data_IF_484528955683
#
_entry.id   IF_484528955683
#
_cell.length_a   1.000
_cell.length_b   1.000
_cell.length_c   1.000
_cell.angle_alpha   90.00
_cell.angle_beta   90.00
_cell.angle_gamma   90.00
#
_symmetry.space_group_name_H-M   'P 1'
#
loop_
_entity.id
_entity.type
_entity.pdbx_description
1 polymer ?
#
# COMPACT_ATOMS: atom_id res chain seq x y z
N UNK A 1 -10.21 14.82 -0.96
CA UNK A 1 -9.14 14.05 -0.51
C UNK A 1 -7.84 14.44 -1.35
N UNK A 2 -6.47 13.32 -1.13
CA UNK A 2 -5.50 13.64 -2.22
C UNK A 2 -5.73 13.24 -3.10
N UNK A 3 -6.49 12.38 -3.53
CA UNK A 3 -6.55 11.86 -5.07
C UNK A 3 -7.31 13.21 -5.56
N UNK A 4 -8.43 13.71 -5.51
CA UNK A 4 -9.02 14.78 -5.59
C UNK A 4 -7.80 16.36 -6.04
N UNK A 5 -7.55 16.81 -5.02
CA UNK A 5 -5.70 17.35 -5.36
C UNK A 5 -5.14 17.56 -6.19
N UNK A 6 -5.18 16.03 -6.31
CA UNK A 6 -4.11 15.86 -7.72
C UNK A 6 -3.97 16.22 -9.19
N UNK A 7 -5.72 15.52 -9.14
CA UNK A 7 -7.15 15.91 -10.29
C UNK A 7 -7.21 17.31 -10.69
N UNK A 8 -7.50 17.62 -9.28
CA UNK A 8 -7.38 19.56 -9.89
C UNK A 8 -5.97 20.08 -10.05
N UNK A 9 -5.22 19.60 -10.22
CA UNK A 9 -3.41 20.09 -10.75
C UNK A 9 -2.94 19.15 -11.90
N UNK A 10 -4.10 18.49 -12.08
CA UNK A 10 -3.80 17.58 -13.70
C UNK A 10 -2.84 16.41 -13.62
N UNK A 11 -2.97 16.17 -12.21
CA UNK A 11 -1.77 14.63 -12.08
C UNK A 11 -2.44 13.66 -11.75
N UNK A 12 -2.42 12.70 -12.58
CA UNK A 12 -2.92 11.19 -12.37
C UNK A 12 -2.80 10.74 -11.14
N UNK A 13 -3.96 10.23 -10.01
CA UNK A 13 -3.66 9.92 -9.08
C UNK A 13 -4.78 8.80 -8.87
N UNK A 14 -4.12 7.29 -8.07
CA UNK A 14 -5.72 6.87 -7.56
C UNK A 14 -5.04 6.29 -6.10
N UNK A 15 -6.05 5.94 -5.45
CA UNK A 15 -6.21 5.13 -3.91
C UNK A 15 -5.93 4.22 -3.67
N UNK A 16 -4.72 3.81 -3.33
CA UNK A 16 -4.90 2.32 -2.97
C UNK A 16 -5.41 1.96 -1.64
N UNK A 17 -5.24 0.48 -1.41
CA UNK A 17 -5.43 -0.06 0.45
C UNK A 17 -4.92 -0.78 0.69
N UNK A 18 -4.10 -1.42 1.64
CA UNK A 18 -3.25 -2.41 1.86
C UNK A 18 -4.04 -3.24 3.14
N UNK A 19 -4.55 -4.66 3.48
CA UNK A 19 -5.04 -4.70 4.09
C UNK A 19 -3.89 -6.23 4.88
N UNK A 20 -3.75 -6.18 6.32
CA UNK A 20 -3.11 -7.47 6.41
C UNK A 20 -4.25 -8.39 6.77
N UNK A 21 -4.07 -9.54 7.28
CA UNK A 21 -4.84 -10.97 6.81
C UNK A 21 -5.81 -10.55 8.05
N UNK A 22 -5.04 -10.45 9.41
CA UNK A 22 -5.78 -9.94 10.33
C UNK A 22 -6.78 -8.90 10.55
N UNK A 23 -5.92 -7.96 9.68
CA UNK A 23 -7.09 -6.72 9.11
C UNK A 23 -8.42 -7.11 8.79
N UNK A 24 -8.05 -7.62 7.57
CA UNK A 24 -9.35 -8.43 6.77
C UNK A 24 -10.41 -8.56 7.55
N UNK A 25 -10.24 -8.66 8.47
CA UNK A 25 -11.33 -9.29 9.61
C UNK A 25 -11.71 -7.85 11.01
N UNK A 26 -10.88 -7.27 10.69
CA UNK A 26 -10.96 -5.67 11.48
C UNK A 26 -10.58 -4.97 11.29
N UNK A 27 -9.78 -3.80 11.96
CA UNK A 27 -9.42 -2.55 11.62
C UNK A 27 -8.35 -2.04 10.83
N UNK A 28 -7.29 -3.21 10.65
CA UNK A 28 -5.48 -3.05 10.18
C UNK A 28 -5.91 -2.79 8.75
N UNK A 29 -6.43 -1.64 8.32
CA UNK A 29 -6.64 -1.58 7.52
C UNK A 29 -5.23 -0.20 6.86
N UNK A 30 -4.90 -0.02 5.74
CA UNK A 30 -4.07 1.27 5.56
C UNK A 30 -4.20 1.68 4.01
N UNK A 31 -4.12 3.04 3.76
CA UNK A 31 -4.87 3.80 2.69
C UNK A 31 -3.34 4.62 2.10
N UNK A 32 -3.06 4.11 0.88
CA UNK A 32 -1.99 5.05 0.57
C UNK A 32 -2.59 5.23 -0.82
N UNK A 33 -1.74 6.19 -1.51
CA UNK A 33 -2.06 6.76 -3.41
C UNK A 33 -0.69 6.26 -3.75
N UNK A 34 -1.41 6.01 -5.20
CA UNK A 34 -0.28 5.96 -6.63
C UNK A 34 -0.28 7.43 -6.92
N UNK A 35 0.43 7.98 -7.63
CA UNK A 35 0.48 8.85 -8.79
C UNK A 35 1.30 8.13 -10.26
N UNK A 36 0.86 8.85 -11.30
CA UNK A 36 1.14 8.13 -12.64
C UNK A 36 2.45 9.41 -12.82
N UNK A 37 3.60 8.98 -13.08
CA UNK A 37 4.75 9.89 -13.16
C UNK A 37 5.49 8.70 -13.88
N UNK A 38 5.85 9.95 -14.96
CA UNK A 38 7.63 9.33 -16.10
C UNK A 38 6.89 8.03 -15.91
N UNK A 39 5.90 8.08 -17.45
CA UNK A 39 5.30 6.75 -17.54
C UNK A 39 4.78 5.29 -16.70
N UNK A 40 4.75 5.67 -15.64
CA UNK A 40 4.89 4.37 -14.26
C UNK A 40 4.24 5.09 -13.32
N UNK A 41 3.37 4.09 -12.52
CA UNK A 41 2.74 4.57 -11.35
C UNK A 41 3.70 4.40 -9.87
N UNK A 42 3.84 5.46 -9.45
CA UNK A 42 4.13 5.81 -7.98
C UNK A 42 3.82 5.40 -6.87
N UNK A 43 4.21 4.61 -6.03
CA UNK A 43 3.44 4.03 -4.89
C UNK A 43 4.02 5.17 -3.60
N UNK A 44 3.33 5.99 -2.98
CA UNK A 44 3.45 7.08 -2.33
C UNK A 44 2.31 6.72 0.04
N UNK A 45 2.89 6.67 0.47
CA UNK A 45 2.63 7.14 2.00
C UNK A 45 2.61 8.11 2.56
N UNK A 46 1.77 8.41 1.96
CA UNK A 46 1.43 10.45 2.72
C UNK A 46 1.09 10.53 3.98
N UNK A 47 0.78 9.58 4.64
CA UNK A 47 0.68 9.84 6.05
C UNK A 47 1.75 9.74 6.94
N UNK A 48 2.72 9.34 6.23
CA UNK A 48 4.20 9.10 6.88
C UNK A 48 5.51 9.59 5.75
N UNK A 49 4.72 10.31 4.81
CA UNK A 49 5.39 11.05 4.16
C UNK A 49 6.84 10.30 3.35
N UNK A 50 6.53 9.09 2.59
CA UNK A 50 7.72 8.30 2.45
C UNK A 50 6.94 7.68 0.81
N UNK A 51 8.37 7.87 -0.03
CA UNK A 51 7.88 6.53 -1.31
C UNK A 51 8.78 5.77 -1.34
N UNK A 52 8.07 4.72 -2.00
CA UNK A 52 9.57 3.51 -2.53
C UNK A 52 10.76 3.50 -3.58
N UNK A 53 11.67 3.39 -3.73
CA UNK A 53 11.90 3.25 -5.13
C UNK A 53 13.58 2.17 -4.27
N UNK A 54 14.52 1.79 -5.63
CA UNK A 54 15.58 0.98 -5.85
C UNK A 54 16.52 1.75 -6.43
N UNK A 55 17.71 1.86 -6.59
CA UNK A 55 18.25 2.00 -8.14
C UNK A 55 18.25 3.35 -8.76
N UNK A 56 17.24 4.91 -8.38
CA UNK A 56 16.67 5.55 -9.28
C UNK A 56 15.03 5.02 -9.89
N UNK A 57 14.93 3.93 -9.62
CA UNK A 57 13.54 3.54 -9.73
C UNK A 57 12.37 3.58 -8.83
N UNK A 58 11.21 3.53 -9.08
CA UNK A 58 9.98 3.96 -8.25
C UNK A 58 9.22 2.80 -8.13
N UNK A 59 8.63 2.56 -6.78
CA UNK A 59 7.76 1.07 -6.98
C UNK A 59 6.56 1.75 -7.25
N UNK A 60 5.87 0.81 -8.38
CA UNK A 60 4.46 0.89 -7.52
C UNK A 60 4.00 -0.09 -6.50
N UNK A 61 2.61 0.29 -5.84
CA UNK A 61 1.70 -0.90 -4.95
C UNK A 61 2.18 -2.16 -4.96
N UNK A 62 2.17 -2.38 -6.99
CA UNK A 62 2.19 -3.66 -7.28
C UNK A 62 3.39 -4.14 -7.18
N UNK A 63 4.69 -3.84 -7.52
CA UNK A 63 5.88 -3.84 -7.83
C UNK A 63 6.38 -4.10 -6.01
N UNK A 64 5.64 -3.08 -4.85
CA UNK A 64 6.09 -3.54 -3.53
C UNK A 64 5.46 -4.26 -3.10
N UNK A 65 4.29 -4.98 -3.51
CA UNK A 65 2.92 -6.35 -3.21
C UNK A 65 4.38 -7.45 -3.67
N UNK A 66 4.45 -7.51 -4.95
CA UNK A 66 5.45 -8.61 -5.43
C UNK A 66 6.57 -8.52 -4.35
N UNK A 67 7.14 -7.72 -4.57
CA UNK A 67 8.63 -7.95 -3.61
C UNK A 67 8.48 -8.32 -1.97
N UNK A 68 7.29 -7.63 -1.63
CA UNK A 68 7.19 -8.02 0.13
C UNK A 68 6.36 -9.69 0.18
N UNK A 69 6.35 -10.06 -1.31
CA UNK A 69 5.24 -11.52 -1.14
C UNK A 69 6.81 -12.59 -1.56
N UNK A 70 7.90 -12.01 -2.48
CA UNK A 70 9.01 -12.73 -2.56
C UNK A 70 10.19 -12.48 -1.79
N UNK A 71 9.69 -11.73 -0.82
CA UNK A 71 11.12 -10.88 -0.41
C UNK A 71 11.97 -10.96 -1.09
N UNK A 72 11.80 -9.99 -2.17
CA UNK A 72 13.00 -9.41 -2.79
C UNK A 72 13.43 -7.90 -2.81
N UNK A 73 12.59 -7.56 -1.66
CA UNK A 73 13.06 -5.77 -1.23
C UNK A 73 13.55 -6.08 0.36
N UNK A 74 14.16 -4.67 0.87
CA UNK A 74 14.27 -4.83 1.95
C UNK A 74 14.14 -3.16 2.33
N UNK A 75 14.47 -2.76 3.76
CA UNK A 75 14.25 -1.24 4.26
C UNK A 75 14.89 -0.21 3.24
N UNK A 76 15.96 -0.30 2.67
CA UNK A 76 16.86 0.53 1.90
C UNK A 76 15.71 0.83 0.70
N UNK A 77 14.65 0.43 0.30
CA UNK A 77 13.84 0.91 -0.69
C UNK A 77 12.67 2.04 -0.01
N UNK A 78 13.08 2.51 1.53
CA UNK A 78 11.84 3.57 1.70
C UNK A 78 13.06 4.74 1.70
N UNK A 79 12.54 5.81 1.00
CA UNK A 79 12.76 7.11 0.97
C UNK A 79 11.62 8.19 1.52
N UNK A 80 12.68 9.18 2.91
CA UNK A 80 11.67 10.04 3.03
C UNK A 80 11.52 11.21 2.47
N UNK A 81 10.22 11.79 2.70
CA UNK A 81 10.44 12.80 1.43
C UNK A 81 10.63 14.43 2.61
N UNK A 82 10.79 14.05 3.72
CA UNK A 82 11.13 15.11 4.52
C UNK A 82 12.39 14.61 5.74
N UNK A 83 13.29 14.94 5.95
CA UNK A 83 14.53 14.80 6.71
C UNK A 83 14.04 15.98 7.68
N UNK A 84 13.70 15.69 8.43
CA UNK A 84 13.53 16.66 9.78
C UNK A 84 12.20 16.22 10.90
N UNK A 85 12.00 16.91 11.87
CA UNK A 85 11.42 16.66 12.91
C UNK A 85 10.00 16.91 12.41
N UNK A 86 9.65 15.84 11.90
CA UNK A 86 7.98 15.73 10.86
C UNK A 86 7.08 16.26 11.74
N UNK A 87 7.51 15.94 13.67
CA UNK A 87 6.52 15.77 15.03
C UNK A 87 6.89 17.28 15.65
N UNK A 88 6.74 17.95 15.76
CA UNK A 88 5.94 18.60 17.11
C UNK A 88 6.58 17.60 18.32
N UNK A 89 7.88 18.24 19.44
CA UNK A 89 7.80 17.49 20.91
C UNK A 89 6.32 17.37 21.06
N UNK A 90 5.28 18.78 20.73
CA UNK A 90 4.03 18.57 21.99
C UNK A 90 3.07 17.64 20.96
N UNK A 91 3.21 16.88 20.54
CA UNK A 91 2.70 16.13 19.47
C UNK A 91 2.71 14.57 20.27
N UNK A 92 1.57 14.27 21.07
CA UNK A 92 1.22 12.67 21.99
C UNK A 92 1.00 11.37 21.10
N UNK A 93 2.46 11.30 20.24
CA UNK A 93 2.22 10.19 19.43
C UNK A 93 2.58 9.12 20.38
N UNK A 94 2.10 7.72 20.32
CA UNK A 94 2.20 6.67 20.79
C UNK A 94 3.70 6.52 20.41
N UNK A 95 4.19 5.38 21.57
CA UNK A 95 5.40 4.69 21.14
C UNK A 95 5.59 4.24 19.98
N UNK A 96 4.45 3.37 19.66
CA UNK A 96 4.28 2.91 18.00
C UNK A 96 4.47 3.91 16.91
N UNK A 97 3.54 4.58 16.54
CA UNK A 97 3.55 5.65 15.84
C UNK A 97 4.75 6.58 15.96
N UNK A 98 5.80 6.58 16.80
CA UNK A 98 7.17 7.66 16.87
C UNK A 98 7.95 6.34 15.97
N UNK A 99 7.94 5.24 16.09
CA UNK A 99 8.91 4.32 15.77
C UNK A 99 8.54 3.96 13.93
N UNK A 100 7.04 4.34 13.36
CA UNK A 100 6.75 4.42 12.23
C UNK A 100 7.77 5.60 11.47
N UNK A 101 7.98 6.90 11.87
CA UNK A 101 8.10 7.63 11.54
C UNK A 101 9.84 7.88 11.76
N UNK A 102 10.13 7.09 12.41
CA UNK A 102 11.71 7.55 13.10
C UNK A 102 12.94 6.00 12.75
N UNK A 103 12.27 4.60 11.97
CA UNK A 103 13.07 3.99 12.26
C UNK A 103 12.55 3.05 10.46
N UNK A 104 13.37 2.80 9.68
CA UNK A 104 12.70 1.88 8.57
C UNK A 104 12.88 0.90 8.56
N UNK A 105 13.49 0.14 9.41
CA UNK A 105 13.05 -1.25 9.28
C UNK A 105 12.17 -1.41 10.18
N UNK A 106 11.57 -0.68 11.27
CA UNK A 106 10.12 -0.94 11.64
C UNK A 106 8.92 -0.64 10.80
N UNK A 107 9.15 0.35 9.70
CA UNK A 107 8.59 0.74 8.62
C UNK A 107 8.17 0.14 7.92
N UNK A 108 9.08 -0.45 7.24
CA UNK A 108 9.57 -1.27 6.57
C UNK A 108 8.49 -3.15 6.74
N UNK A 109 9.02 -3.03 7.96
CA UNK A 109 7.97 -5.03 8.60
C UNK A 109 6.57 -4.44 8.67
N UNK A 110 6.01 -3.11 9.35
CA UNK A 110 4.74 -2.34 9.15
C UNK A 110 3.78 -2.56 8.18
N UNK A 111 4.63 -2.37 6.81
CA UNK A 111 4.07 -2.15 5.32
C UNK A 111 4.07 -3.93 4.69
N UNK A 112 5.07 -4.43 5.18
CA UNK A 112 5.32 -6.24 4.74
C UNK A 112 4.02 -6.76 5.64
N UNK A 113 3.57 -7.02 6.84
CA UNK A 113 2.67 -6.95 7.73
C UNK A 113 1.42 -6.56 6.60
N UNK A 114 1.27 -5.15 6.31
CA UNK A 114 -0.55 -4.90 5.60
C UNK A 114 -0.19 -5.32 4.22
N UNK A 115 0.57 -6.03 3.69
CA UNK A 115 0.85 -6.54 2.50
C UNK A 115 0.13 -7.64 2.00
N UNK A 116 -0.59 -8.12 2.75
CA UNK A 116 -1.07 -9.72 2.74
C UNK A 116 -2.39 -9.35 1.32
N UNK A 117 -3.21 -7.90 1.20
CA UNK A 117 -3.60 -8.09 0.27
C UNK A 117 -3.51 -6.24 -0.69
N UNK A 118 -3.29 -5.98 -1.72
CA UNK A 118 -3.62 -4.96 -2.18
C UNK A 118 -5.13 -4.88 -2.79
N UNK A 119 -5.68 -3.55 -2.57
CA UNK A 119 -6.73 -3.18 -3.52
C UNK A 119 -7.32 -2.02 -4.17
N UNK A 120 -7.48 -1.74 -5.06
CA UNK A 120 -7.71 -0.64 -5.96
C UNK A 120 -9.31 -0.69 -6.78
N UNK A 121 -9.59 0.33 -6.07
CA UNK A 121 -11.59 0.19 -5.78
C UNK A 121 -12.23 -0.42 -5.38
N UNK A 122 -12.68 -1.60 -5.95
CA UNK A 122 -13.25 -2.71 -5.49
C UNK A 122 -12.81 -4.50 -5.89
N UNK A 123 -11.53 -4.22 -6.57
CA UNK A 123 -10.59 -5.43 -6.59
C UNK A 123 -9.51 -6.01 -5.74
N UNK A 124 -9.75 -6.72 -5.36
CA UNK A 124 -8.22 -7.19 -4.56
C UNK A 124 -7.67 -8.25 -5.07
N UNK A 125 -6.18 -7.61 -4.84
CA UNK A 125 -5.21 -8.87 -5.23
C UNK A 125 -4.75 -9.13 -4.13
N UNK A 126 -4.43 -10.74 -3.88
CA UNK A 126 -3.69 -11.74 -2.81
C UNK A 126 -3.10 -11.96 -3.12
N UNK A 127 -2.04 -11.57 -4.61
CA UNK A 127 -1.00 -12.41 -4.52
C UNK A 127 -0.55 -14.06 -4.31
N UNK A 128 0.29 -14.21 -3.70
CA UNK A 128 0.42 -15.70 -3.31
C UNK A 128 -0.64 -16.61 -2.28
N UNK A 129 -1.32 -15.68 -1.68
CA UNK A 129 -2.10 -15.74 -0.61
C UNK A 129 -2.52 -17.85 -0.94
N UNK A 130 -2.60 -18.69 -0.01
CA UNK A 130 -2.93 -20.40 -0.16
C UNK A 130 -5.03 -19.82 -0.27
N UNK A 131 -5.28 -21.01 -1.25
CA UNK A 131 -6.62 -21.18 -1.70
C UNK A 131 -7.47 -20.91 -0.13
N UNK A 132 -7.58 -21.68 0.98
CA UNK A 132 -7.94 -22.07 2.21
C UNK A 132 -8.07 -20.60 2.60
N UNK A 133 -7.15 -19.98 2.74
CA UNK A 133 -7.39 -17.93 3.05
C UNK A 133 -7.73 -17.43 2.16
N UNK A 134 -8.08 -17.37 0.84
CA UNK A 134 -8.81 -16.86 -0.25
C UNK A 134 -10.08 -16.58 0.73
N UNK A 135 -10.48 -18.12 0.83
CA UNK A 135 -12.15 -18.37 1.34
C UNK A 135 -12.75 -17.76 2.30
N UNK A 136 -11.24 -17.71 3.34
CA UNK A 136 -11.36 -16.95 4.68
C UNK A 136 -12.09 -15.70 4.35
N UNK A 137 -11.00 -15.30 3.12
CA UNK A 137 -11.44 -13.44 3.08
C UNK A 137 -12.43 -13.33 2.66
N UNK A 138 -12.95 -13.99 1.85
CA UNK A 138 -14.25 -13.62 0.96
C UNK A 138 -15.33 -13.90 1.85
N UNK A 139 -15.25 -15.33 2.92
CA UNK A 139 -16.74 -14.88 3.78
C UNK A 139 -16.73 -13.75 4.39
N UNK A 140 -15.13 -13.31 5.01
CA UNK A 140 -15.46 -12.26 5.81
C UNK A 140 -15.68 -11.17 5.40
N UNK A 141 -15.22 -10.59 3.92
CA UNK A 141 -15.42 -9.20 3.85
C UNK A 141 -16.88 -9.10 3.05
N UNK A 142 -17.62 -10.36 2.33
CA UNK A 142 -18.65 -10.50 2.11
C UNK A 142 -19.96 -9.66 2.89
N UNK A 143 -19.53 -10.09 4.49
CA UNK A 143 -20.36 -9.87 5.68
C UNK A 143 -20.33 -8.50 6.01
N UNK A 144 -19.06 -7.42 5.45
CA UNK A 144 -18.98 -5.96 5.62
C UNK A 144 -19.45 -5.18 4.80
N UNK A 145 -20.31 -4.89 4.05
CA UNK A 145 -20.61 -4.08 3.17
C UNK A 145 -20.62 -4.26 1.73
N UNK A 146 -18.83 -4.80 1.60
CA UNK A 146 -18.62 -4.95 0.25
C UNK A 146 -19.07 -5.86 -0.66
N UNK A 147 -20.07 -5.78 -0.90
CA UNK A 147 -21.00 -6.91 -2.37
C UNK A 147 -20.67 -6.88 -3.51
N UNK A 148 -19.73 -5.94 -3.85
CA UNK A 148 -19.01 -5.84 -4.74
C UNK A 148 -17.55 -6.51 -4.52
N UNK A 149 -17.16 -6.61 -4.25
CA UNK A 149 -15.45 -7.00 -4.41
C UNK A 149 -15.45 -8.40 -4.82
N UNK A 150 -14.06 -7.90 -5.87
CA UNK A 150 -13.80 -9.28 -6.79
C UNK A 150 -12.41 -9.33 -6.40
N UNK A 151 -12.14 -10.83 -6.37
CA UNK A 151 -10.48 -10.89 -6.37
C UNK A 151 -10.20 -11.69 -7.63
N UNK A 152 -8.78 -10.94 -7.80
CA UNK A 152 -8.31 -11.38 -8.87
C UNK A 152 -6.78 -11.53 -8.88
N UNK A 153 -6.51 -12.54 -9.35
CA UNK A 153 -4.79 -13.15 -9.45
C UNK A 153 -3.97 -11.71 -9.85
N UNK A 154 -2.48 -12.27 -9.66
CA UNK A 154 -1.33 -11.28 -9.43
C UNK A 154 -1.44 -10.89 -11.18
N UNK A 155 -1.94 -11.49 -12.13
CA UNK A 155 -2.06 -11.31 -13.69
C UNK A 155 -3.10 -10.49 -13.73
N UNK A 156 -4.00 -11.17 -13.59
CA UNK A 156 -5.41 -9.91 -13.72
C UNK A 156 -5.43 -9.13 -13.23
N UNK A 157 -5.02 -8.62 -11.98
CA UNK A 157 -4.79 -7.60 -11.56
C UNK A 157 -3.71 -6.18 -12.29
N UNK A 158 -2.44 -6.80 -12.28
CA UNK A 158 -1.67 -6.43 -13.76
C UNK A 158 -2.20 -5.98 -14.70
N UNK A 159 -2.67 -6.99 -15.17
CA UNK A 159 -3.02 -6.34 -16.64
C UNK A 159 -4.38 -5.28 -16.52
N UNK A 160 -5.07 -5.52 -15.48
CA UNK A 160 -6.01 -4.55 -15.23
C UNK A 160 -5.71 -3.10 -15.41
N UNK A 161 -4.47 -3.17 -14.19
CA UNK A 161 -4.20 -1.37 -13.11
C UNK A 161 -2.72 -1.31 -13.73
N UNK A 162 -2.09 -1.87 -14.46
CA UNK A 162 -0.75 -1.47 -14.93
C UNK A 162 -0.20 -2.21 -15.85
N UNK A 163 -1.32 -2.38 -17.21
CA UNK A 163 -0.60 -2.43 -18.16
C UNK A 163 -0.53 -1.40 -19.18
N UNK A 164 -0.67 -0.20 -18.80
CA UNK A 164 0.03 0.80 -19.77
C UNK A 164 1.69 1.45 -19.01
N UNK A 165 1.99 0.99 -17.84
CA UNK A 165 3.20 0.89 -17.92
C UNK A 165 4.07 -0.22 -18.36
#
# INVERSE_FOLDING_TARGET
TMVELFKDVGIEARMTEWTSRTGITGDARHNTFETYFDGQYVHADVDIAVIFMLNGGYFSSMDLKIGFDEGTIDPTVIHRLFEGKVLDENYHLTKHIRRVYQDNDFLFEWHRRMADSLMIGVDICLGNTPEDDIEFIRRNIIDHKRKKVKFLTLEEFRKKYYSQC
#
